data_IF_775052924786
#
_entry.id   IF_775052924786
#
_cell.length_a   1.000
_cell.length_b   1.000
_cell.length_c   1.000
_cell.angle_alpha   90.00
_cell.angle_beta   90.00
_cell.angle_gamma   90.00
#
_symmetry.space_group_name_H-M   'P 1'
#
loop_
_entity.id
_entity.type
_entity.pdbx_description
1 polymer ?
#
# COMPACT_ATOMS: atom_id res chain seq x y z
N UNK A 1 15.58 17.35 0.86
CA UNK A 1 14.86 16.86 0.15
C UNK A 1 14.91 16.68 0.25
N UNK A 2 15.31 16.61 0.07
CA UNK A 2 15.19 16.71 -0.51
C UNK A 2 14.15 16.05 -0.99
N UNK A 3 13.83 15.95 -0.74
CA UNK A 3 14.03 15.59 -0.99
C UNK A 3 13.46 14.83 -1.72
N UNK A 4 13.83 15.24 -1.91
CA UNK A 4 13.58 15.02 -2.09
C UNK A 4 12.98 14.56 -2.97
N UNK A 5 12.83 14.73 -2.78
CA UNK A 5 12.87 14.27 -3.11
C UNK A 5 12.93 14.18 -4.29
N UNK A 6 12.91 14.48 -3.93
CA UNK A 6 13.22 13.74 -5.36
C UNK A 6 12.29 12.49 -5.57
N UNK A 7 12.22 12.28 -6.84
CA UNK A 7 11.35 11.39 -7.47
C UNK A 7 12.27 10.55 -7.82
N UNK A 8 11.84 9.13 -6.86
CA UNK A 8 12.53 7.97 -7.15
C UNK A 8 12.42 7.47 -8.59
N UNK A 9 13.77 6.62 -9.01
CA UNK A 9 13.76 6.35 -10.41
C UNK A 9 12.45 4.73 -10.50
N UNK A 10 12.01 4.86 -11.35
CA UNK A 10 11.06 3.84 -11.61
C UNK A 10 11.49 2.41 -11.23
N UNK A 11 12.43 2.24 -11.32
CA UNK A 11 12.94 0.89 -11.39
C UNK A 11 13.65 0.01 -9.71
N UNK A 12 12.78 0.83 -9.00
CA UNK A 12 13.86 0.96 -7.80
C UNK A 12 13.77 -0.61 -6.85
N UNK A 13 12.87 -1.01 -7.28
CA UNK A 13 12.56 -2.55 -6.06
C UNK A 13 12.40 -2.21 -5.10
N UNK A 14 12.61 -0.90 -4.38
CA UNK A 14 11.64 -0.90 -3.09
C UNK A 14 10.55 -0.88 -2.52
N UNK A 15 9.81 -0.33 -4.20
CA UNK A 15 8.33 -0.74 -3.68
C UNK A 15 7.71 -2.33 -3.73
N UNK A 16 8.23 -3.15 -4.14
CA UNK A 16 8.05 -4.97 -4.01
C UNK A 16 8.60 -5.19 -2.78
N UNK A 17 9.70 -4.69 -2.13
CA UNK A 17 10.62 -5.22 -1.17
C UNK A 17 9.42 -4.79 0.26
N UNK A 18 9.12 -3.53 -0.25
CA UNK A 18 8.04 -2.67 0.71
C UNK A 18 7.17 -3.81 1.26
N UNK A 19 6.38 -3.60 0.29
CA UNK A 19 5.13 -4.52 0.16
C UNK A 19 5.45 -6.34 0.86
N UNK A 20 6.56 -6.68 0.00
CA UNK A 20 6.42 -7.68 0.87
C UNK A 20 6.39 -7.97 2.11
N UNK A 21 7.32 -6.92 2.47
CA UNK A 21 7.10 -6.72 4.08
C UNK A 21 6.07 -6.85 4.85
N UNK A 22 5.54 -6.34 4.25
CA UNK A 22 4.05 -5.66 5.07
C UNK A 22 3.11 -6.70 4.76
N UNK A 23 3.32 -7.52 3.51
CA UNK A 23 2.50 -9.36 3.58
C UNK A 23 3.05 -9.98 4.47
N UNK A 24 4.75 -10.06 4.35
CA UNK A 24 5.10 -10.96 5.46
C UNK A 24 5.23 -11.17 6.73
N UNK A 25 4.91 -10.01 7.39
CA UNK A 25 4.42 -9.36 9.05
C UNK A 25 3.34 -9.35 9.40
N UNK A 26 2.11 -9.28 8.18
CA UNK A 26 0.89 -8.84 8.58
C UNK A 26 0.67 -7.22 9.23
N UNK A 27 1.31 -6.59 8.34
CA UNK A 27 1.41 -5.26 9.52
C UNK A 27 -0.25 -4.40 8.81
N UNK A 28 -0.83 -3.97 10.00
CA UNK A 28 -1.85 -3.21 9.44
C UNK A 28 -1.64 -1.99 9.04
N UNK A 29 -1.96 -1.41 7.64
CA UNK A 29 -1.72 -0.73 7.23
C UNK A 29 -3.14 0.71 7.44
N UNK A 30 -2.98 2.29 6.79
CA UNK A 30 -3.62 3.13 6.48
C UNK A 30 -3.71 3.10 5.15
N UNK A 31 -4.73 3.12 4.70
CA UNK A 31 -4.82 3.43 3.07
C UNK A 31 -5.61 4.70 2.67
N UNK A 32 -4.83 5.56 1.92
CA UNK A 32 -5.92 6.68 1.45
C UNK A 32 -6.06 7.08 0.00
N UNK A 33 -6.90 6.91 -0.66
CA UNK A 33 -6.95 6.62 -1.92
C UNK A 33 -7.44 8.16 -2.80
N UNK A 34 -7.39 8.28 -3.90
CA UNK A 34 -7.34 9.27 -4.75
C UNK A 34 -8.62 10.15 -4.54
N UNK A 35 -9.72 9.42 -4.24
CA UNK A 35 -10.49 10.35 -4.04
C UNK A 35 -11.39 10.63 -2.89
N UNK A 36 -9.93 10.67 -2.02
CA UNK A 36 -10.38 10.83 -0.53
C UNK A 36 -11.10 9.33 0.17
N UNK A 37 -11.60 8.71 -0.01
CA UNK A 37 -11.69 7.28 0.88
C UNK A 37 -10.48 6.87 1.38
N UNK A 38 -10.70 6.28 2.73
CA UNK A 38 -9.61 5.88 3.75
C UNK A 38 -10.31 4.51 4.18
N UNK A 39 -9.18 3.46 4.44
CA UNK A 39 -9.41 2.11 4.60
C UNK A 39 -8.01 1.56 5.54
N UNK A 40 -8.64 0.15 6.40
CA UNK A 40 -7.42 0.29 6.77
C UNK A 40 -7.27 -1.00 6.80
N UNK A 41 -6.12 -1.92 7.19
CA UNK A 41 -6.30 -3.36 6.75
C UNK A 41 -4.91 -4.01 6.68
N UNK A 42 -4.81 -4.92 6.14
CA UNK A 42 -3.56 -6.23 5.81
C UNK A 42 -3.76 -6.20 4.42
N UNK A 43 -1.96 -5.83 3.99
CA UNK A 43 -2.04 -6.21 2.35
C UNK A 43 -1.69 -7.99 2.59
N UNK A 44 -2.58 -8.98 1.95
CA UNK A 44 -2.25 -10.04 1.74
C UNK A 44 -1.50 -10.88 1.04
N UNK A 45 -1.87 -10.00 -0.72
CA UNK A 45 -1.04 -10.02 -1.59
C UNK A 45 -1.38 -9.00 -2.11
N UNK A 46 -0.14 -9.43 -3.64
CA UNK A 46 -0.10 -7.69 -4.17
C UNK A 46 0.23 -8.19 -5.74
N UNK A 47 0.35 -7.64 -6.91
CA UNK A 47 1.58 -7.42 -7.91
C UNK A 47 1.48 -6.11 -8.07
N UNK A 48 1.67 -6.14 -10.14
CA UNK A 48 2.43 -4.83 -10.34
C UNK A 48 1.16 -3.77 -10.34
N UNK A 49 -0.12 -4.25 -10.17
CA UNK A 49 -0.94 -3.10 -10.40
C UNK A 49 -2.00 -2.87 -9.24
N UNK A 50 -2.35 -3.69 -8.36
CA UNK A 50 -2.99 -3.77 -7.26
C UNK A 50 -2.82 -4.81 -5.89
N UNK A 51 -3.45 -4.16 -4.98
CA UNK A 51 -2.90 -4.81 -3.59
C UNK A 51 -4.50 -5.37 -3.43
N UNK A 52 -4.36 -6.29 -2.58
CA UNK A 52 -5.38 -7.57 -1.98
C UNK A 52 -5.44 -6.51 -0.64
N UNK A 53 -6.32 -6.03 -0.19
CA UNK A 53 -6.64 -5.67 1.66
C UNK A 53 -7.49 -6.34 1.85
N UNK A 54 -6.96 -7.24 3.14
CA UNK A 54 -8.08 -7.69 4.11
C UNK A 54 -8.23 -6.95 5.37
N UNK A 55 -9.86 -6.72 5.54
CA UNK A 55 -10.39 -5.91 6.41
C UNK A 55 -10.96 -6.47 7.49
N UNK A 56 -10.71 -6.31 8.76
CA UNK A 56 -11.44 -6.88 9.73
C UNK A 56 -13.20 -6.72 9.88
N UNK A 57 -13.87 -7.40 9.53
CA UNK A 57 -15.15 -7.41 9.47
C UNK A 57 -15.93 -6.74 8.43
N UNK A 58 -15.17 -6.98 7.06
CA UNK A 58 -15.75 -6.17 6.24
C UNK A 58 -15.01 -7.05 4.96
N UNK A 59 -15.71 -7.05 3.69
CA UNK A 59 -15.17 -7.36 2.53
C UNK A 59 -13.85 -7.20 1.73
N UNK A 60 -12.99 -8.55 1.63
CA UNK A 60 -11.67 -7.49 0.78
C UNK A 60 -11.91 -6.93 0.16
N UNK A 61 -10.75 -6.23 0.19
CA UNK A 61 -10.80 -5.18 -1.40
C UNK A 61 -9.40 -5.53 -2.03
N UNK A 62 -9.57 -5.24 -3.38
CA UNK A 62 -8.80 -5.38 -4.16
C UNK A 62 -8.51 -3.78 -4.96
N UNK A 63 -7.39 -3.31 -4.01
CA UNK A 63 -7.30 -1.76 -4.32
C UNK A 63 -6.06 -1.35 -5.53
N UNK A 64 -6.44 -0.44 -7.14
CA UNK A 64 -5.54 -0.92 -7.91
C UNK A 64 -4.66 0.38 -6.94
N UNK A 65 -2.97 -0.03 -7.43
CA UNK A 65 -2.07 1.06 -7.44
C UNK A 65 -1.76 2.63 -7.20
N UNK A 66 -2.67 2.94 -8.38
CA UNK A 66 -2.24 4.09 -8.97
C UNK A 66 -3.36 4.60 -8.34
N UNK A 67 -4.64 4.26 -7.72
CA UNK A 67 -5.80 4.35 -7.02
C UNK A 67 -4.96 5.02 -5.63
N UNK A 68 -3.89 4.51 -4.94
CA UNK A 68 -3.78 4.97 -3.50
C UNK A 68 -3.05 6.43 -3.56
N UNK A 69 -3.26 7.32 -2.92
CA UNK A 69 -2.47 8.67 -3.01
C UNK A 69 -1.53 8.26 -1.78
N UNK A 70 -1.59 7.21 -0.55
CA UNK A 70 -0.62 7.13 0.38
C UNK A 70 -0.68 6.22 1.38
N UNK A 71 0.04 5.81 1.65
CA UNK A 71 -0.60 4.42 3.26
C UNK A 71 1.02 4.69 3.91
N UNK A 72 0.07 4.10 5.47
CA UNK A 72 1.26 4.39 6.10
C UNK A 72 1.03 3.33 7.13
N UNK A 73 1.93 2.68 7.48
CA UNK A 73 1.91 1.74 9.20
C UNK A 73 1.01 2.01 10.27
N UNK A 74 -0.05 1.24 10.84
CA UNK A 74 -0.60 1.61 11.88
C UNK A 74 0.31 1.36 12.78
N UNK A 75 0.52 2.17 14.07
CA UNK A 75 1.58 2.06 15.01
C UNK A 75 0.87 0.88 16.20
#
# INVERSE_FOLDING_TARGET
MASSKTKAPEQTLAEPKYLRYLVDKGILVHIKLTDNAELEGVIEFYDESFLRVTRAGEPNLFVYKHDIKYLYEVA
#
